data_IF_499125789237
#
_entry.id   IF_499125789237
#
_cell.length_a   1.000
_cell.length_b   1.000
_cell.length_c   1.000
_cell.angle_alpha   90.00
_cell.angle_beta   90.00
_cell.angle_gamma   90.00
#
_symmetry.space_group_name_H-M   'P 1'
#
loop_
_entity.id
_entity.type
_entity.pdbx_description
1 polymer ?
#
# COMPACT_ATOMS: atom_id res chain seq x y z
N UNK A 1 12.44 2.57 -13.29
CA UNK A 1 11.46 1.99 -13.85
C UNK A 1 11.89 1.23 -14.90
N UNK A 2 12.07 1.87 -16.05
CA UNK A 2 12.34 0.39 -17.43
C UNK A 2 12.92 -0.34 -17.13
N UNK A 3 14.19 -0.68 -16.19
CA UNK A 3 14.72 -2.02 -15.81
C UNK A 3 13.99 -2.95 -14.93
N UNK A 4 12.95 -2.23 -14.32
CA UNK A 4 12.33 -3.21 -13.45
C UNK A 4 11.38 -3.88 -13.89
N UNK A 5 10.46 -3.10 -15.17
CA UNK A 5 9.88 -3.45 -15.71
C UNK A 5 10.32 -4.77 -17.01
N UNK A 6 11.47 -4.77 -17.52
CA UNK A 6 12.15 -5.39 -18.07
C UNK A 6 12.80 -6.79 -17.12
N UNK A 7 12.83 -6.40 -16.29
CA UNK A 7 13.39 -7.40 -15.32
C UNK A 7 12.51 -8.47 -14.89
N UNK A 8 10.91 -7.85 -14.86
CA UNK A 8 9.76 -8.62 -14.87
C UNK A 8 9.64 -9.49 -15.91
N UNK A 9 9.62 -8.72 -16.83
CA UNK A 9 8.97 -9.42 -18.48
C UNK A 9 10.23 -10.86 -18.25
N UNK A 10 11.65 -10.53 -17.93
CA UNK A 10 12.59 -11.80 -18.21
C UNK A 10 11.97 -12.77 -17.06
N UNK A 11 11.60 -12.31 -16.27
CA UNK A 11 11.48 -13.62 -15.02
C UNK A 11 10.12 -14.12 -15.72
N UNK A 12 9.44 -13.20 -16.01
CA UNK A 12 7.88 -14.20 -16.14
C UNK A 12 7.24 -14.93 -17.46
N UNK A 13 8.61 -14.58 -18.56
CA UNK A 13 8.67 -15.06 -19.88
C UNK A 13 8.20 -16.39 -20.12
N UNK A 14 8.89 -17.26 -19.25
CA UNK A 14 8.69 -18.92 -19.31
C UNK A 14 7.28 -19.25 -18.85
N UNK A 15 6.60 -18.53 -18.40
CA UNK A 15 4.75 -18.28 -17.83
C UNK A 15 3.99 -18.28 -18.94
N UNK A 16 4.33 -17.67 -19.72
CA UNK A 16 3.57 -17.26 -21.03
C UNK A 16 3.23 -18.92 -22.06
N UNK A 17 1.82 -18.35 -22.01
CA UNK A 17 0.77 -19.93 -22.80
C UNK A 17 0.29 -19.32 -23.94
N UNK A 18 0.58 -19.95 -24.90
CA UNK A 18 0.02 -19.41 -26.59
C UNK A 18 -1.18 -20.37 -26.59
N UNK A 19 -1.49 -21.18 -26.26
CA UNK A 19 -2.77 -22.06 -26.21
C UNK A 19 -3.85 -20.93 -25.27
N UNK A 20 -3.69 -20.81 -24.23
CA UNK A 20 -4.29 -19.81 -23.60
C UNK A 20 -4.69 -18.05 -24.41
N UNK A 21 -3.31 -17.50 -24.68
CA UNK A 21 -3.53 -15.96 -25.54
C UNK A 21 -2.28 -16.18 -26.63
N UNK A 22 -3.30 -15.64 -27.73
CA UNK A 22 -2.46 -15.74 -28.90
C UNK A 22 -2.04 -14.39 -29.01
N UNK A 23 -2.02 -13.43 -27.88
CA UNK A 23 -1.25 -12.25 -27.86
C UNK A 23 -0.06 -11.99 -27.14
N UNK A 24 1.00 -11.99 -27.26
CA UNK A 24 2.41 -11.84 -26.32
C UNK A 24 2.33 -10.71 -26.18
N UNK A 25 1.90 -9.78 -26.72
CA UNK A 25 2.11 -8.01 -26.28
C UNK A 25 1.07 -7.85 -25.10
N UNK A 26 -0.06 -8.37 -25.27
CA UNK A 26 -1.02 -8.24 -24.35
C UNK A 26 -0.24 -8.27 -23.14
N UNK A 27 0.18 -9.65 -22.93
CA UNK A 27 0.79 -10.51 -21.89
C UNK A 27 1.85 -9.43 -21.30
N UNK A 28 3.12 -9.36 -22.23
CA UNK A 28 4.16 -8.41 -21.44
C UNK A 28 3.49 -6.68 -21.23
N UNK A 29 3.05 -6.48 -21.72
CA UNK A 29 2.68 -4.78 -21.48
C UNK A 29 1.52 -5.24 -20.33
N UNK A 30 0.79 -5.94 -19.71
CA UNK A 30 0.38 -6.21 -18.00
C UNK A 30 1.39 -6.31 -17.41
N UNK A 31 2.46 -7.16 -17.47
CA UNK A 31 3.52 -7.46 -16.41
C UNK A 31 3.93 -5.94 -16.39
N UNK A 32 4.79 -5.23 -17.51
CA UNK A 32 5.59 -4.02 -17.23
C UNK A 32 4.14 -3.15 -16.82
N UNK A 33 3.16 -2.91 -16.40
CA UNK A 33 2.28 -1.90 -16.16
C UNK A 33 2.32 -2.39 -14.63
N UNK A 34 1.84 -3.65 -14.23
CA UNK A 34 1.76 -4.29 -12.95
C UNK A 34 3.07 -3.88 -12.02
N UNK A 35 4.56 -4.16 -12.79
CA UNK A 35 5.87 -3.72 -12.70
C UNK A 35 6.05 -2.37 -11.99
N UNK A 36 5.33 -1.00 -12.68
CA UNK A 36 5.68 0.41 -12.39
C UNK A 36 4.66 0.48 -11.41
N UNK A 37 3.40 0.00 -11.31
CA UNK A 37 2.53 0.35 -10.31
C UNK A 37 3.21 -0.06 -8.69
N UNK A 38 3.92 -1.26 -9.06
CA UNK A 38 4.74 -1.96 -7.72
C UNK A 38 5.46 -0.72 -6.94
N UNK A 39 6.48 -0.41 -8.37
CA UNK A 39 7.57 1.28 -8.35
C UNK A 39 6.96 2.24 -7.59
N UNK A 40 6.19 2.54 -8.25
CA UNK A 40 5.35 3.49 -7.67
C UNK A 40 4.86 3.66 -6.33
N UNK A 41 4.12 2.56 -5.61
CA UNK A 41 3.95 2.32 -4.57
C UNK A 41 5.10 2.65 -3.66
N UNK A 42 6.42 2.01 -3.66
CA UNK A 42 7.36 1.86 -2.93
C UNK A 42 8.04 2.81 -3.55
N UNK A 43 8.12 3.67 -4.31
CA UNK A 43 8.64 5.24 -3.74
C UNK A 43 7.85 5.99 -3.37
N UNK A 44 6.52 5.93 -3.40
CA UNK A 44 5.14 6.70 -2.44
C UNK A 44 5.45 6.29 -0.71
N UNK A 45 5.87 5.32 -0.34
CA UNK A 45 5.90 4.45 1.17
C UNK A 45 7.46 5.35 1.38
N UNK A 46 8.27 5.47 0.25
CA UNK A 46 9.56 5.73 0.68
C UNK A 46 9.77 6.82 1.41
N UNK A 47 8.83 8.19 0.67
CA UNK A 47 8.88 9.44 0.59
C UNK A 47 7.85 9.86 1.64
N UNK A 48 6.64 9.38 2.14
CA UNK A 48 5.89 9.26 3.28
C UNK A 48 6.80 9.00 4.36
N UNK A 49 7.54 7.92 4.49
CA UNK A 49 8.67 7.75 5.80
C UNK A 49 9.64 8.77 5.67
N UNK A 50 10.49 9.44 4.42
CA UNK A 50 11.27 10.64 4.92
C UNK A 50 10.41 11.52 4.96
N UNK A 51 9.18 12.59 5.05
CA UNK A 51 8.31 13.31 4.73
C UNK A 51 8.15 12.96 6.78
N UNK A 52 7.73 11.88 7.28
CA UNK A 52 7.03 11.59 8.87
C UNK A 52 8.32 11.73 9.75
N UNK A 53 9.57 11.52 9.17
CA UNK A 53 10.88 11.48 9.66
C UNK A 53 11.43 12.95 9.38
N UNK A 54 11.36 13.91 8.50
CA UNK A 54 11.39 15.21 8.37
C UNK A 54 10.53 15.98 9.61
N UNK A 55 8.96 15.66 9.60
CA UNK A 55 8.41 16.18 10.28
C UNK A 55 8.59 16.27 12.28
N UNK A 56 8.80 14.77 12.60
CA UNK A 56 9.15 14.03 13.83
C UNK A 56 10.70 15.02 14.49
N UNK A 57 11.53 15.27 13.41
CA UNK A 57 12.59 15.79 13.46
C UNK A 57 12.93 17.03 14.06
N UNK A 58 11.52 17.92 13.45
CA UNK A 58 11.55 19.29 13.28
C UNK A 58 11.18 20.01 14.59
N UNK A 59 9.61 18.74 15.04
CA UNK A 59 9.16 18.68 16.33
C UNK A 59 10.40 18.76 17.64
N UNK A 60 11.19 17.79 17.84
CA UNK A 60 12.21 18.19 18.24
C UNK A 60 13.00 19.41 18.44
N UNK A 61 13.27 19.40 17.29
CA UNK A 61 14.60 20.66 17.15
C UNK A 61 13.83 22.31 17.14
N UNK A 62 12.43 22.31 17.05
CA UNK A 62 11.83 23.45 17.80
C UNK A 62 11.74 23.74 19.08
N UNK A 63 11.93 22.58 19.98
CA UNK A 63 11.92 22.40 21.46
C UNK A 63 12.81 22.85 21.76
N UNK A 64 14.08 22.61 20.93
CA UNK A 64 15.66 22.64 21.45
C UNK A 64 15.97 24.10 20.86
N UNK A 65 15.39 24.61 19.81
CA UNK A 65 15.71 26.39 19.02
C UNK A 65 15.17 27.43 19.13
N UNK A 66 14.22 27.11 19.58
CA UNK A 66 13.57 28.73 20.29
C UNK A 66 14.13 29.53 20.69
N UNK A 67 15.15 29.38 20.46
CA UNK A 67 16.49 30.64 21.38
C UNK A 67 17.29 30.96 19.98
N UNK A 68 17.43 30.64 18.75
CA UNK A 68 18.25 30.77 18.15
C UNK A 68 18.18 30.69 16.50
N UNK A 69 17.18 31.44 16.16
CA UNK A 69 17.18 31.91 14.47
C UNK A 69 16.09 32.35 14.57
N UNK A 70 15.95 33.93 14.22
CA UNK A 70 14.76 34.36 14.04
C UNK A 70 15.20 35.37 12.46
N UNK A 71 16.31 34.81 11.59
CA UNK A 71 17.13 35.58 10.52
C UNK A 71 16.43 34.67 9.69
N UNK A 72 16.27 33.36 8.75
CA UNK A 72 16.58 33.12 7.55
C UNK A 72 15.97 32.29 7.18
N UNK A 73 14.41 31.92 6.91
CA UNK A 73 13.50 31.57 6.20
C UNK A 73 12.50 32.27 5.11
N UNK A 74 12.93 32.18 4.12
CA UNK A 74 11.83 32.96 3.22
C UNK A 74 10.45 32.21 3.52
N UNK A 75 9.77 32.37 4.58
CA UNK A 75 8.41 32.13 5.53
C UNK A 75 7.12 31.92 4.41
N UNK A 76 6.99 32.31 2.90
CA UNK A 76 6.23 31.76 2.31
C UNK A 76 6.12 30.26 2.02
N UNK A 77 7.91 30.08 1.31
CA UNK A 77 7.94 28.69 0.64
C UNK A 77 8.36 27.56 1.34
N UNK A 78 8.63 28.19 2.60
CA UNK A 78 8.49 27.19 4.33
C UNK A 78 7.11 26.55 4.12
N UNK A 79 6.35 27.48 4.66
CA UNK A 79 4.90 27.56 4.78
C UNK A 79 4.03 26.69 4.14
N UNK A 80 4.10 26.50 2.56
CA UNK A 80 3.49 25.96 1.35
C UNK A 80 4.53 24.03 1.14
N UNK A 81 5.52 24.43 1.54
CA UNK A 81 6.38 23.03 2.01
C UNK A 81 6.00 22.00 2.80
N UNK A 82 5.23 22.53 3.80
CA UNK A 82 5.08 22.38 5.15
C UNK A 82 3.41 21.25 5.05
N UNK A 83 2.88 22.27 4.42
CA UNK A 83 1.48 22.53 4.19
C UNK A 83 1.18 20.68 2.94
N UNK A 84 1.97 20.74 1.91
CA UNK A 84 2.66 20.16 1.16
C UNK A 84 2.57 18.38 1.97
N UNK A 85 3.32 18.36 2.64
CA UNK A 85 3.86 17.53 3.40
C UNK A 85 3.01 17.18 4.19
N UNK A 86 2.30 17.46 5.18
CA UNK A 86 1.19 17.25 5.84
C UNK A 86 0.22 16.76 5.09
N UNK A 87 -0.44 17.43 4.27
CA UNK A 87 -1.60 17.00 3.18
C UNK A 87 -1.11 15.14 2.63
N UNK A 88 0.21 15.18 2.17
CA UNK A 88 0.78 14.14 1.40
C UNK A 88 0.87 13.01 2.85
N UNK A 89 1.38 13.47 4.34
CA UNK A 89 1.22 12.42 5.08
C UNK A 89 -0.45 11.82 5.69
N UNK A 90 -1.16 13.14 5.74
CA UNK A 90 -2.78 12.26 5.78
C UNK A 90 -3.10 11.60 4.72
N UNK A 91 -2.97 12.18 3.91
CA UNK A 91 -3.62 11.13 2.53
C UNK A 91 -3.17 9.47 2.38
N UNK A 92 -2.09 9.76 2.64
CA UNK A 92 -1.37 8.16 2.65
C UNK A 92 -1.70 7.45 4.44
N UNK A 93 -2.07 8.13 5.46
CA UNK A 93 -2.60 7.35 6.28
C UNK A 93 -3.94 7.18 6.41
N UNK A 94 -4.73 7.70 5.73
CA UNK A 94 -6.05 7.86 5.15
C UNK A 94 -6.00 6.25 4.23
N UNK A 95 -5.40 6.11 3.27
CA UNK A 95 -5.23 5.15 2.41
C UNK A 95 -4.55 3.98 3.25
N UNK A 96 -4.04 4.16 4.00
CA UNK A 96 -4.08 2.85 4.81
C UNK A 96 -4.77 2.27 5.73
N UNK A 97 -5.73 2.85 6.28
CA UNK A 97 -6.40 2.86 7.48
C UNK A 97 -7.46 2.29 6.41
N UNK A 98 -8.29 2.93 5.29
CA UNK A 98 -9.17 2.35 4.52
C UNK A 98 -8.20 1.42 4.01
N UNK A 99 -7.68 0.70 3.72
CA UNK A 99 -7.19 -1.19 3.03
C UNK A 99 -7.00 -1.58 4.09
N UNK A 100 -7.14 -1.03 5.74
CA UNK A 100 -6.65 -2.05 6.51
C UNK A 100 -8.62 -2.49 7.25
N UNK A 101 -9.58 -1.45 7.03
CA UNK A 101 -10.75 -1.52 7.34
C UNK A 101 -11.24 -2.69 6.32
N UNK A 102 -10.87 -2.00 4.82
CA UNK A 102 -11.63 -3.28 4.26
C UNK A 102 -11.21 -4.75 4.00
N UNK A 103 -9.73 -5.10 4.47
CA UNK A 103 -8.99 -6.33 5.31
C UNK A 103 -9.89 -6.92 6.30
N UNK A 104 -9.82 -6.06 6.96
CA UNK A 104 -10.94 -6.66 8.57
C UNK A 104 -12.41 -6.68 8.18
N UNK A 105 -13.35 -6.23 7.41
CA UNK A 105 -14.49 -6.74 6.55
C UNK A 105 -14.18 -7.85 5.81
N UNK A 106 -13.30 -8.11 4.87
CA UNK A 106 -13.30 -9.01 4.47
C UNK A 106 -12.65 -10.83 4.84
N UNK A 107 -12.11 -10.12 6.20
CA UNK A 107 -11.62 -11.61 7.05
C UNK A 107 -12.95 -12.01 7.98
N UNK A 108 -13.72 -10.83 8.20
CA UNK A 108 -14.56 -11.18 9.00
C UNK A 108 -16.17 -11.90 8.03
N UNK A 109 -16.36 -11.16 6.69
CA UNK A 109 -17.22 -12.35 5.99
C UNK A 109 -16.41 -13.42 6.13
N UNK A 110 -15.35 -13.71 5.52
CA UNK A 110 -14.94 -14.67 5.44
C UNK A 110 -15.38 -15.75 6.79
N UNK A 111 -15.01 -15.61 7.73
CA UNK A 111 -15.42 -16.21 9.13
C UNK A 111 -16.50 -16.71 9.30
N UNK A 112 -17.83 -15.90 8.78
CA UNK A 112 -19.07 -15.71 9.24
C UNK A 112 -19.68 -16.65 7.76
N UNK A 113 -18.98 -17.15 6.78
CA UNK A 113 -19.31 -18.19 5.68
C UNK A 113 -18.73 -19.79 5.81
N UNK A 114 -17.52 -19.65 6.69
CA UNK A 114 -16.74 -20.76 7.36
C UNK A 114 -17.99 -20.83 8.48
N UNK A 115 -18.35 -20.13 9.38
CA UNK A 115 -19.66 -20.76 10.43
C UNK A 115 -20.88 -20.88 9.66
N UNK A 116 -20.96 -20.67 8.82
CA UNK A 116 -22.66 -21.21 7.99
C UNK A 116 -22.31 -22.40 7.24
N UNK A 117 -21.20 -22.68 7.26
CA UNK A 117 -20.63 -24.23 5.93
C UNK A 117 -20.91 -25.21 7.12
N UNK A 118 -20.13 -25.04 8.55
CA UNK A 118 -20.40 -26.52 9.57
C UNK A 118 -21.92 -26.92 9.85
N UNK A 119 -22.45 -27.31 8.93
CA UNK A 119 -23.49 -28.20 9.32
C UNK A 119 -23.45 -28.79 10.59
N UNK A 120 -23.85 -28.48 11.87
CA UNK A 120 -23.95 -29.38 12.87
C UNK A 120 -24.53 -30.57 12.59
N UNK A 121 -23.24 -31.61 13.23
CA UNK A 121 -23.89 -33.17 12.69
C UNK A 121 -24.89 -33.52 14.06
N UNK A 122 -25.95 -33.62 13.31
CA UNK A 122 -27.02 -34.51 14.05
C UNK A 122 -27.29 -35.36 14.21
N UNK A 123 -26.82 -35.66 15.48
CA UNK A 123 -26.55 -36.71 16.46
C UNK A 123 -27.69 -37.81 15.97
N UNK A 124 -26.99 -38.97 15.28
CA UNK A 124 -27.83 -39.99 14.42
C UNK A 124 -28.13 -41.20 15.70
N UNK A 125 -27.54 -40.84 16.88
CA UNK A 125 -27.69 -41.68 18.02
C UNK A 125 -29.58 -41.90 18.43
N UNK A 126 -30.67 -41.23 17.72
CA UNK A 126 -32.15 -41.45 18.08
C UNK A 126 -32.31 -42.42 17.42
N UNK A 127 -32.22 -43.14 16.67
CA UNK A 127 -33.40 -44.56 15.63
C UNK A 127 -32.21 -45.79 16.22
N UNK A 128 -31.92 -46.12 17.03
CA UNK A 128 -31.59 -47.11 17.77
C UNK A 128 -32.23 -47.61 19.46
N UNK A 129 -33.97 -47.52 19.06
CA UNK A 129 -34.57 -48.44 20.48
C UNK A 129 -35.59 -48.70 19.64
#
# INVERSE_FOLDING_TARGET
MISDGLENCLAYMHNFNSDKSKNPFAYFTQIIYYAFLRRIQKEKKQQYIKYKVFTDQKTVMEEEHEKLSNDFVNEKGSLDFHIHIKEFIDEMERKEAEKKNKREQKKAERESKTKKNQVPETNLDFFML
#
